data_IF_528226812556
#
_entry.id   IF_528226812556
#
_cell.length_a   1.000
_cell.length_b   1.000
_cell.length_c   1.000
_cell.angle_alpha   90.00
_cell.angle_beta   90.00
_cell.angle_gamma   90.00
#
_symmetry.space_group_name_H-M   'P 1'
#
loop_
_entity.id
_entity.type
_entity.pdbx_description
1 polymer ?
#
# COMPACT_ATOMS: atom_id res chain seq x y z
N UNK A 1 10.62 -19.16 20.17
CA UNK A 1 11.30 -17.76 21.06
C UNK A 1 11.89 -16.66 19.98
N UNK A 2 12.60 -16.61 19.82
CA UNK A 2 13.93 -15.64 19.27
C UNK A 2 13.19 -15.73 17.50
N UNK A 3 13.23 -16.44 16.81
CA UNK A 3 12.75 -16.15 15.41
C UNK A 3 11.76 -15.70 15.51
N UNK A 4 10.30 -16.05 16.17
CA UNK A 4 9.08 -15.70 16.12
C UNK A 4 9.12 -14.23 16.93
N UNK A 5 9.95 -13.86 17.44
CA UNK A 5 10.28 -12.69 17.54
C UNK A 5 10.50 -11.57 16.31
N UNK A 6 11.43 -12.24 15.90
CA UNK A 6 12.53 -11.78 14.35
C UNK A 6 11.22 -11.48 13.54
N UNK A 7 10.35 -12.05 13.45
CA UNK A 7 9.44 -12.41 12.21
C UNK A 7 7.99 -11.63 12.89
N UNK A 8 7.93 -11.63 14.04
CA UNK A 8 6.75 -10.36 14.09
C UNK A 8 7.22 -8.86 14.40
N UNK A 9 8.64 -8.70 14.48
CA UNK A 9 9.56 -7.85 14.15
C UNK A 9 9.18 -7.10 12.87
N UNK A 10 9.67 -7.84 12.09
CA UNK A 10 9.82 -7.93 10.57
C UNK A 10 8.19 -7.77 9.79
N UNK A 11 7.29 -8.42 9.89
CA UNK A 11 6.17 -8.37 9.12
C UNK A 11 5.16 -8.01 9.68
N UNK A 12 5.29 -7.61 11.28
CA UNK A 12 4.52 -7.17 12.05
C UNK A 12 4.55 -5.98 12.70
N UNK A 13 5.08 -5.66 13.01
CA UNK A 13 6.23 -4.17 13.49
C UNK A 13 6.04 -4.56 14.93
N UNK A 14 6.23 -5.64 15.21
CA UNK A 14 6.55 -5.71 16.69
C UNK A 14 5.09 -6.09 17.56
N UNK A 15 4.00 -6.17 16.81
CA UNK A 15 2.92 -5.59 16.93
C UNK A 15 1.46 -6.83 16.65
N UNK A 16 1.91 -7.92 16.64
CA UNK A 16 1.33 -9.24 16.27
C UNK A 16 2.46 -10.39 16.21
N UNK A 17 1.93 -11.45 16.02
CA UNK A 17 2.50 -12.83 15.38
C UNK A 17 1.91 -12.99 13.84
N UNK A 18 3.32 -13.73 13.47
CA UNK A 18 3.00 -13.80 12.18
C UNK A 18 2.70 -15.63 12.32
N UNK A 19 1.72 -16.02 11.68
CA UNK A 19 0.87 -17.15 11.21
C UNK A 19 0.73 -17.27 10.21
N UNK A 20 1.30 -18.56 9.64
CA UNK A 20 1.47 -18.59 8.08
C UNK A 20 2.19 -17.84 7.02
N UNK A 21 1.40 -17.03 6.69
CA UNK A 21 1.33 -15.89 5.64
C UNK A 21 1.27 -14.67 6.38
N UNK A 22 0.15 -14.70 7.02
CA UNK A 22 -0.32 -13.58 7.33
C UNK A 22 -0.07 -12.56 9.15
N UNK A 23 -0.25 -11.87 9.46
CA UNK A 23 0.24 -11.01 10.48
C UNK A 23 -1.14 -11.03 11.80
N UNK A 24 -1.15 -12.10 12.69
CA UNK A 24 -2.34 -11.40 13.82
C UNK A 24 -2.17 -10.87 14.33
N UNK A 25 -2.68 -9.87 14.11
CA UNK A 25 -2.44 -8.42 15.68
C UNK A 25 -2.74 -8.40 16.87
N UNK A 26 -2.10 -7.55 17.41
CA UNK A 26 -2.46 -7.88 18.58
C UNK A 26 -3.38 -6.53 19.15
N UNK A 27 -4.59 -6.49 19.57
CA UNK A 27 -5.86 -5.76 20.10
C UNK A 27 -5.60 -4.01 20.25
N UNK A 28 -4.22 -3.69 20.19
CA UNK A 28 -3.75 -2.68 20.64
C UNK A 28 -3.40 -2.05 19.32
N UNK A 29 -3.38 -2.49 17.73
CA UNK A 29 -2.59 -2.85 16.75
C UNK A 29 -4.36 -2.57 15.82
N UNK A 30 -5.06 -1.83 15.78
CA UNK A 30 -6.32 -1.87 15.30
C UNK A 30 -6.56 -0.05 14.90
N UNK A 31 -6.60 0.48 14.20
CA UNK A 31 -6.81 1.66 13.47
C UNK A 31 -8.40 2.21 14.45
N UNK A 32 -8.33 3.74 13.79
CA UNK A 32 -9.87 3.94 14.62
C UNK A 32 -10.91 3.94 13.72
N UNK A 33 -10.71 3.18 12.60
CA UNK A 33 -11.98 2.24 11.66
C UNK A 33 -11.98 0.75 12.29
N UNK A 34 -11.15 0.11 13.41
CA UNK A 34 -11.52 -0.80 13.61
C UNK A 34 -10.42 -2.00 12.73
N UNK A 35 -9.41 -1.58 12.01
CA UNK A 35 -9.19 -2.24 10.98
C UNK A 35 -7.81 -2.66 11.87
N UNK A 36 -7.06 -3.87 11.01
CA UNK A 36 -5.42 -4.44 11.67
C UNK A 36 -4.04 -3.39 11.03
N UNK A 37 -3.59 -2.88 11.53
CA UNK A 37 -2.33 -2.12 11.51
C UNK A 37 -1.19 -2.26 11.66
N UNK A 38 -0.93 -3.65 12.24
CA UNK A 38 0.66 -4.29 12.43
C UNK A 38 1.39 -4.20 11.26
N UNK A 39 0.56 -5.03 10.59
CA UNK A 39 1.38 -4.98 8.50
C UNK A 39 1.52 -3.70 8.30
N UNK A 40 2.43 -3.04 7.96
CA UNK A 40 2.10 -1.59 6.89
C UNK A 40 1.85 -2.16 5.61
N UNK A 41 0.97 -1.24 5.14
CA UNK A 41 0.95 -1.33 3.96
C UNK A 41 1.56 -0.37 3.08
N UNK A 42 2.22 -1.10 2.14
CA UNK A 42 3.42 -0.45 1.33
C UNK A 42 2.25 0.65 0.20
N UNK A 43 2.95 1.64 -0.01
CA UNK A 43 2.42 2.99 -0.85
C UNK A 43 3.04 2.22 -2.42
N UNK A 44 1.91 1.81 -3.50
CA UNK A 44 2.22 2.21 -4.55
C UNK A 44 2.64 3.47 -5.20
N UNK A 45 3.62 3.38 -5.67
CA UNK A 45 4.29 4.93 -6.67
C UNK A 45 4.00 4.63 -8.38
N UNK A 46 2.79 5.28 -8.59
CA UNK A 46 2.68 5.70 -9.61
C UNK A 46 4.13 6.25 -10.80
N UNK A 47 4.48 6.08 -11.72
CA UNK A 47 5.32 6.45 -12.72
C UNK A 47 5.18 6.18 -13.92
N UNK A 48 5.21 7.61 -15.16
CA UNK A 48 5.12 7.13 -16.28
C UNK A 48 6.09 6.16 -16.77
N UNK A 49 5.44 5.45 -17.94
CA UNK A 49 6.25 4.55 -18.38
C UNK A 49 7.49 5.19 -19.26
N UNK A 50 8.69 4.06 -18.98
CA UNK A 50 9.79 4.25 -19.62
C UNK A 50 9.70 4.11 -20.88
N UNK A 51 9.09 3.19 -21.77
CA UNK A 51 9.14 2.91 -22.92
C UNK A 51 8.48 3.54 -23.83
N UNK A 52 7.47 4.04 -23.47
CA UNK A 52 6.57 5.24 -24.01
C UNK A 52 6.62 6.66 -23.96
N UNK A 53 6.87 7.55 -24.64
CA UNK A 53 6.42 8.57 -24.25
C UNK A 53 5.27 9.57 -24.34
N UNK A 54 4.65 10.00 -23.09
CA UNK A 54 3.52 10.89 -23.46
C UNK A 54 3.21 11.71 -24.64
N UNK A 55 1.77 11.29 -25.47
CA UNK A 55 1.45 12.37 -26.43
C UNK A 55 0.28 13.51 -25.76
N UNK A 56 -0.25 13.80 -26.98
CA UNK A 56 -1.49 15.19 -26.60
C UNK A 56 -2.54 13.94 -25.87
N UNK A 57 -2.66 12.83 -26.60
CA UNK A 57 -3.66 11.72 -26.30
C UNK A 57 -3.80 10.12 -25.47
N UNK A 58 -1.98 9.76 -25.19
CA UNK A 58 -1.76 8.88 -24.44
C UNK A 58 -1.08 9.59 -23.74
N UNK A 59 -1.36 9.00 -22.60
CA UNK A 59 -0.55 8.98 -21.09
C UNK A 59 -0.60 7.53 -20.44
N UNK A 60 0.86 6.81 -19.82
CA UNK A 60 0.92 5.72 -20.00
C UNK A 60 1.50 5.66 -18.16
N UNK A 61 0.84 5.14 -17.29
CA UNK A 61 1.20 5.13 -16.16
C UNK A 61 1.56 3.23 -15.57
N UNK A 62 2.86 3.23 -14.74
CA UNK A 62 3.08 2.35 -14.47
C UNK A 62 3.22 2.32 -12.56
N UNK A 63 2.95 0.86 -12.23
CA UNK A 63 3.21 0.87 -10.49
C UNK A 63 3.67 -0.32 -10.14
N UNK A 64 4.89 -1.00 -9.70
CA UNK A 64 4.84 -2.30 -9.14
C UNK A 64 3.92 -2.73 -8.04
N UNK A 65 3.39 -3.81 -8.14
CA UNK A 65 2.85 -4.46 -6.91
C UNK A 65 3.76 -4.74 -5.64
N UNK A 66 3.28 -3.98 -4.86
CA UNK A 66 4.22 -4.15 -3.75
C UNK A 66 3.86 -4.73 -2.13
N UNK A 67 3.05 -5.68 -2.68
CA UNK A 67 2.38 -6.82 -1.94
C UNK A 67 3.64 -7.62 -0.86
N UNK A 68 3.81 -7.37 -0.05
CA UNK A 68 4.99 -8.06 0.51
C UNK A 68 4.67 -9.65 1.03
N UNK A 69 5.75 -10.51 1.04
CA UNK A 69 5.02 -11.93 1.08
C UNK A 69 4.52 -12.76 2.37
N UNK A 70 4.49 -11.82 3.34
CA UNK A 70 3.66 -11.72 4.62
C UNK A 70 2.89 -10.95 4.91
N UNK A 71 2.06 -10.67 5.73
CA UNK A 71 1.19 -9.66 6.39
C UNK A 71 -0.13 -8.99 5.39
N UNK A 72 0.14 -8.12 5.16
CA UNK A 72 -1.22 -7.45 4.30
C UNK A 72 -1.34 -8.05 3.09
N UNK A 73 -2.24 -8.14 2.07
CA UNK A 73 -2.85 -8.27 1.01
C UNK A 73 -3.99 -7.20 0.60
N UNK A 74 -3.03 -7.19 -0.90
CA UNK A 74 -3.93 -5.72 -1.86
C UNK A 74 -4.97 -6.76 -2.54
N UNK A 75 -5.99 -6.00 -2.29
CA UNK A 75 -7.08 -6.56 -2.80
C UNK A 75 -7.45 -5.58 -4.17
N UNK A 76 -6.75 -4.63 -4.32
CA UNK A 76 -7.67 -3.03 -4.79
C UNK A 76 -6.24 -2.40 -5.30
N UNK A 77 -6.80 -1.66 -6.38
CA UNK A 77 -6.10 -0.60 -6.32
C UNK A 77 -6.60 0.43 -6.98
N UNK A 78 -6.99 1.52 -6.41
CA UNK A 78 -8.26 2.92 -6.61
C UNK A 78 -7.43 4.24 -7.71
N UNK A 79 -7.63 3.93 -9.03
CA UNK A 79 -6.63 5.09 -9.54
C UNK A 79 -7.56 6.11 -9.59
N UNK A 80 -7.53 7.85 -9.46
CA UNK A 80 -8.16 8.73 -10.13
C UNK A 80 -7.40 9.76 -10.73
N UNK A 81 -8.08 10.44 -12.11
CA UNK A 81 -7.72 11.18 -12.68
C UNK A 81 -8.51 12.56 -13.16
N UNK A 82 -8.06 13.51 -12.56
CA UNK A 82 -8.88 14.63 -13.23
C UNK A 82 -7.92 15.47 -13.98
N UNK A 83 -8.48 16.19 -14.75
CA UNK A 83 -8.31 17.34 -16.15
C UNK A 83 -8.26 18.61 -15.40
N UNK A 84 -6.85 19.09 -15.25
CA UNK A 84 -7.23 20.51 -14.31
C UNK A 84 -7.00 21.73 -15.55
N UNK A 85 -8.33 22.07 -15.81
CA UNK A 85 -8.01 23.89 -16.10
C UNK A 85 -8.06 24.83 -15.97
N UNK A 86 -7.30 26.19 -16.40
CA UNK A 86 -7.14 27.35 -15.51
C UNK A 86 -8.33 28.36 -15.19
N UNK A 87 -9.33 27.53 -15.23
CA UNK A 87 -10.33 28.37 -14.14
C UNK A 87 -10.56 27.30 -12.52
N UNK A 88 -9.61 28.45 -11.86
CA UNK A 88 -9.61 28.72 -10.22
C UNK A 88 -11.13 28.20 -9.37
N UNK A 89 -11.26 27.15 -10.01
CA UNK A 89 -12.79 26.75 -8.62
C UNK A 89 -12.28 25.20 -8.41
N UNK A 90 -11.75 24.31 -8.74
CA UNK A 90 -11.09 23.25 -8.35
C UNK A 90 -10.60 23.33 -7.21
N UNK A 91 -10.72 23.76 -6.17
CA UNK A 91 -10.22 23.11 -5.39
C UNK A 91 -10.69 22.26 -4.07
N UNK A 92 -10.16 21.05 -4.43
CA UNK A 92 -10.85 20.15 -3.08
C UNK A 92 -9.35 19.76 -2.47
#
# INVERSE_FOLDING_TARGET
ALQEAMMSVLWCSAKGDVIDDWCRCDSNAFGTDGLPTCAPLPQPMLKLSHSYEPSSSLVIIEWNHAEPPIGVRIVDYLISQEKVTERTDHSK
#
